data_IF_012269698820
#
_entry.id   IF_012269698820
#
_cell.length_a   1.000
_cell.length_b   1.000
_cell.length_c   1.000
_cell.angle_alpha   90.00
_cell.angle_beta   90.00
_cell.angle_gamma   90.00
#
_symmetry.space_group_name_H-M   'P 1'
#
loop_
_entity.id
_entity.type
_entity.pdbx_description
1 polymer ?
#
# COMPACT_ATOMS: atom_id res chain seq x y z
N UNK A 1 -19.58 -31.67 2.23
CA UNK A 1 -19.04 -30.90 1.92
C UNK A 1 -19.12 -30.86 0.86
N UNK A 2 -18.55 -31.48 -0.36
CA UNK A 2 -18.51 -31.48 -1.76
C UNK A 2 -20.46 -31.33 -2.82
N UNK A 3 -20.75 -32.66 -1.63
CA UNK A 3 -22.61 -32.18 -1.90
C UNK A 3 -23.18 -30.62 -1.87
N UNK A 4 -22.95 -30.06 -1.31
CA UNK A 4 -23.11 -28.60 -0.65
C UNK A 4 -22.99 -27.48 -1.44
N UNK A 5 -21.44 -27.49 -1.84
CA UNK A 5 -20.49 -27.21 -2.74
C UNK A 5 -21.35 -26.88 -4.21
N UNK A 6 -21.53 -27.92 -4.95
CA UNK A 6 -22.25 -28.47 -6.07
C UNK A 6 -23.36 -27.60 -6.04
N UNK A 7 -24.21 -27.81 -4.98
CA UNK A 7 -25.81 -26.96 -4.68
C UNK A 7 -25.37 -25.75 -5.10
N UNK A 8 -24.75 -25.08 -4.28
CA UNK A 8 -24.18 -23.16 -4.26
C UNK A 8 -23.53 -23.24 -5.67
N UNK A 9 -22.53 -24.09 -6.51
CA UNK A 9 -22.40 -23.37 -7.56
C UNK A 9 -23.49 -23.68 -8.71
N UNK A 10 -24.21 -24.88 -8.99
CA UNK A 10 -25.37 -24.90 -9.66
C UNK A 10 -26.55 -24.07 -9.27
N UNK A 11 -26.84 -23.78 -7.95
CA UNK A 11 -27.51 -22.16 -8.15
C UNK A 11 -27.14 -20.86 -8.43
N UNK A 12 -25.84 -20.45 -8.70
CA UNK A 12 -25.17 -19.51 -8.86
C UNK A 12 -25.28 -19.41 -10.35
N UNK A 13 -24.84 -20.51 -10.94
CA UNK A 13 -24.58 -20.83 -12.13
C UNK A 13 -26.09 -21.12 -13.40
N UNK A 14 -27.42 -21.56 -12.10
CA UNK A 14 -28.50 -21.40 -12.74
C UNK A 14 -29.34 -20.36 -12.70
N UNK A 15 -29.03 -19.34 -11.70
CA UNK A 15 -29.42 -18.02 -11.85
C UNK A 15 -29.09 -17.08 -12.65
N UNK A 16 -27.67 -17.01 -12.79
CA UNK A 16 -26.99 -16.03 -14.15
C UNK A 16 -26.92 -17.15 -15.33
N UNK A 17 -27.70 -18.09 -15.47
CA UNK A 17 -27.69 -18.87 -16.78
C UNK A 17 -26.30 -18.96 -17.78
N UNK A 18 -25.34 -19.65 -17.04
CA UNK A 18 -23.81 -19.82 -17.13
C UNK A 18 -24.05 -20.71 -17.99
N UNK A 19 -24.47 -21.64 -18.69
CA UNK A 19 -24.52 -22.79 -19.24
C UNK A 19 -23.30 -22.94 -20.37
N UNK A 20 -22.13 -24.27 -20.08
CA UNK A 20 -21.31 -24.13 -20.51
C UNK A 20 -21.31 -24.24 -22.26
N UNK A 21 -22.16 -24.99 -22.80
CA UNK A 21 -22.80 -24.78 -24.11
C UNK A 21 -23.62 -23.43 -24.56
N UNK A 22 -24.21 -22.52 -24.04
CA UNK A 22 -25.30 -21.58 -24.68
C UNK A 22 -24.40 -20.25 -23.71
N UNK A 23 -23.98 -19.90 -23.14
CA UNK A 23 -23.23 -18.96 -22.43
C UNK A 23 -21.91 -18.80 -22.18
N UNK A 24 -21.13 -19.11 -22.95
CA UNK A 24 -19.46 -18.40 -22.95
C UNK A 24 -19.46 -16.73 -22.94
N UNK A 25 -20.04 -16.32 -23.52
CA UNK A 25 -19.96 -14.69 -23.92
C UNK A 25 -20.51 -13.98 -22.42
N UNK A 26 -21.86 -14.92 -22.05
CA UNK A 26 -22.58 -14.12 -20.92
C UNK A 26 -21.39 -14.42 -19.70
N UNK A 27 -20.54 -15.50 -19.32
CA UNK A 27 -19.62 -15.79 -18.21
C UNK A 27 -18.49 -14.76 -18.35
N UNK A 28 -18.43 -14.70 -19.72
CA UNK A 28 -17.26 -13.63 -19.94
C UNK A 28 -16.93 -11.92 -19.85
N UNK A 29 -18.81 -11.69 -20.17
CA UNK A 29 -19.51 -10.40 -19.06
C UNK A 29 -19.18 -10.38 -18.25
N UNK A 30 -19.80 -10.95 -17.31
CA UNK A 30 -20.01 -11.38 -15.83
C UNK A 30 -18.15 -11.45 -15.72
N UNK A 31 -17.59 -11.82 -16.08
CA UNK A 31 -16.34 -11.77 -15.63
C UNK A 31 -15.41 -10.58 -15.50
N UNK A 32 -15.59 -9.94 -16.83
CA UNK A 32 -15.15 -8.69 -16.95
C UNK A 32 -15.68 -7.58 -16.10
N UNK A 33 -17.65 -7.72 -15.83
CA UNK A 33 -18.10 -7.01 -14.65
C UNK A 33 -17.71 -7.25 -13.06
N UNK A 34 -17.25 -8.36 -12.84
CA UNK A 34 -16.51 -8.46 -11.44
C UNK A 34 -15.12 -7.75 -11.85
N UNK A 35 -14.37 -8.08 -12.77
CA UNK A 35 -12.90 -7.32 -12.86
C UNK A 35 -12.97 -5.82 -12.86
N UNK A 36 -14.03 -5.36 -13.60
CA UNK A 36 -14.31 -4.12 -12.97
C UNK A 36 -15.00 -3.77 -11.41
N UNK A 37 -15.71 -3.85 -11.05
CA UNK A 37 -15.99 -4.09 -9.68
C UNK A 37 -14.85 -4.03 -8.62
N UNK A 38 -14.52 -5.17 -8.62
CA UNK A 38 -12.58 -5.23 -7.71
C UNK A 38 -11.61 -4.80 -8.05
N UNK A 39 -11.70 -3.96 -9.40
CA UNK A 39 -10.67 -2.97 -9.66
C UNK A 39 -10.69 -1.67 -9.37
N UNK A 40 -11.99 -0.88 -9.08
CA UNK A 40 -12.20 -0.17 -9.10
C UNK A 40 -11.59 0.45 -7.40
N UNK A 41 -11.71 -0.59 -6.38
CA UNK A 41 -11.21 -0.21 -5.47
C UNK A 41 -9.72 0.15 -4.79
N UNK A 42 -9.00 -0.90 -5.08
CA UNK A 42 -7.53 -0.80 -5.53
C UNK A 42 -6.50 0.01 -6.41
N UNK A 43 -7.58 0.35 -7.28
CA UNK A 43 -7.11 1.62 -8.01
C UNK A 43 -7.61 2.68 -7.41
N UNK A 44 -8.48 2.96 -7.07
CA UNK A 44 -8.25 4.13 -5.75
C UNK A 44 -7.60 4.45 -5.24
N UNK A 45 -7.49 3.06 -4.27
CA UNK A 45 -6.54 3.17 -3.54
C UNK A 45 -4.96 3.24 -3.40
N UNK A 46 -4.57 3.16 -5.63
CA UNK A 46 -3.31 3.22 -5.55
C UNK A 46 -3.39 4.79 -5.86
N UNK A 47 -4.10 5.65 -6.20
CA UNK A 47 -4.17 7.20 -7.14
C UNK A 47 -3.74 8.07 -5.14
N UNK A 48 -4.69 7.10 -4.32
CA UNK A 48 -4.91 7.99 -3.32
C UNK A 48 -3.18 7.86 -2.27
N UNK A 49 -2.84 6.49 -2.48
CA UNK A 49 -1.38 5.97 -1.79
C UNK A 49 -0.06 6.52 -2.32
N UNK A 50 -0.16 6.66 -3.92
CA UNK A 50 0.85 6.96 -4.94
C UNK A 50 1.00 8.66 -4.44
N UNK A 51 0.32 9.68 -3.61
CA UNK A 51 0.37 10.90 -3.49
C UNK A 51 0.64 11.13 -2.33
N UNK A 52 0.47 9.91 -1.26
CA UNK A 52 0.57 10.14 0.37
C UNK A 52 1.42 9.73 0.46
N UNK A 53 2.86 10.93 0.76
CA UNK A 53 4.04 10.67 1.31
C UNK A 53 4.49 9.96 2.60
N UNK A 54 3.51 9.66 3.64
CA UNK A 54 3.94 9.28 4.60
C UNK A 54 3.60 7.77 4.77
N UNK A 55 2.38 7.84 3.90
CA UNK A 55 2.69 6.02 3.45
C UNK A 55 3.80 5.49 2.38
N UNK A 56 4.48 6.34 1.48
CA UNK A 56 5.74 6.02 0.44
C UNK A 56 6.76 6.11 1.03
N UNK A 57 6.50 7.08 2.16
CA UNK A 57 8.28 7.10 3.27
C UNK A 57 8.47 5.84 4.05
N UNK A 58 6.98 5.46 4.66
CA UNK A 58 7.30 4.47 6.04
C UNK A 58 7.16 2.95 5.11
N UNK A 59 5.98 2.59 4.01
CA UNK A 59 6.24 1.50 3.21
C UNK A 59 6.65 1.28 1.95
N UNK A 60 7.27 2.29 1.46
CA UNK A 60 7.66 2.22 0.20
C UNK A 60 6.83 2.09 -0.72
N UNK A 61 7.07 1.48 -2.13
CA UNK A 61 6.16 1.32 -3.25
C UNK A 61 5.28 0.16 -2.94
N UNK A 62 5.32 -0.56 -1.85
CA UNK A 62 5.05 -1.51 -2.00
C UNK A 62 3.43 -1.95 -1.62
N UNK A 63 2.70 -1.26 -0.90
CA UNK A 63 1.68 -1.05 -1.09
C UNK A 63 0.70 -0.76 -2.79
N UNK A 64 1.74 -0.31 -2.80
CA UNK A 64 1.02 0.08 -4.77
C UNK A 64 1.11 -1.18 -5.64
N UNK A 65 2.19 -1.72 -5.63
CA UNK A 65 2.27 -2.89 -6.43
C UNK A 65 1.18 -3.75 -5.82
N UNK A 66 0.73 -3.96 -4.63
CA UNK A 66 -0.09 -4.72 -4.25
C UNK A 66 -1.10 -4.71 -4.85
N UNK A 67 -1.55 -3.21 -4.88
CA UNK A 67 -2.73 -2.70 -5.34
C UNK A 67 -3.16 -3.17 -6.83
N UNK A 68 -2.15 -2.48 -7.31
CA UNK A 68 -2.05 -3.20 -8.92
C UNK A 68 -1.91 -4.30 -9.25
N UNK A 69 -1.73 -5.39 -8.20
CA UNK A 69 -1.44 -7.31 -8.90
C UNK A 69 -2.89 -7.88 -8.93
N UNK A 70 -4.05 -7.11 -8.58
CA UNK A 70 -5.47 -7.35 -7.98
C UNK A 70 -6.07 -6.79 -9.51
N UNK A 71 -5.54 -5.80 -9.94
CA UNK A 71 -6.31 -5.72 -11.19
C UNK A 71 -5.60 -6.81 -12.43
N UNK A 72 -4.17 -6.48 -12.14
CA UNK A 72 -3.17 -7.99 -13.34
C UNK A 72 -3.76 -9.21 -13.47
N UNK A 73 -4.60 -9.65 -11.95
CA UNK A 73 -4.66 -10.94 -11.66
C UNK A 73 -6.47 -11.15 -12.14
N UNK A 74 -7.18 -10.07 -12.14
CA UNK A 74 -8.19 -10.60 -12.67
C UNK A 74 -8.22 -10.41 -13.80
N UNK A 75 -7.61 -9.34 -14.70
CA UNK A 75 -7.22 -9.32 -16.34
C UNK A 75 -6.55 -10.94 -16.89
N UNK A 76 -5.77 -11.63 -16.16
CA UNK A 76 -4.90 -12.60 -16.31
C UNK A 76 -5.95 -13.82 -16.08
N UNK A 77 -6.91 -13.81 -15.79
CA UNK A 77 -7.69 -14.48 -15.51
C UNK A 77 -8.86 -14.80 -16.38
N UNK A 78 -9.11 -13.26 -16.98
CA UNK A 78 -10.02 -13.03 -18.48
C UNK A 78 -9.22 -13.50 -19.71
N UNK A 79 -7.90 -13.32 -19.61
CA UNK A 79 -7.23 -13.96 -20.54
C UNK A 79 -7.34 -15.36 -21.05
N UNK A 80 -6.58 -15.95 -19.76
CA UNK A 80 -6.83 -17.37 -19.83
C UNK A 80 -8.27 -17.93 -19.86
N UNK A 81 -9.16 -18.00 -19.80
CA UNK A 81 -10.58 -17.65 -20.43
C UNK A 81 -10.43 -18.36 -21.52
N UNK A 82 -10.46 -16.68 -22.23
CA UNK A 82 -10.53 -16.50 -23.74
C UNK A 82 -9.24 -18.00 -24.45
N UNK A 83 -8.05 -17.85 -23.83
CA UNK A 83 -7.42 -18.66 -24.71
C UNK A 83 -7.85 -19.87 -24.25
N UNK A 84 -8.32 -20.38 -23.36
CA UNK A 84 -8.89 -21.96 -23.49
C UNK A 84 -9.84 -22.13 -24.42
N UNK A 85 -10.70 -21.20 -24.90
CA UNK A 85 -12.11 -21.20 -25.86
C UNK A 85 -11.59 -20.92 -27.06
N UNK A 86 -10.48 -20.17 -27.50
CA UNK A 86 -10.06 -20.04 -28.90
C UNK A 86 -8.78 -20.80 -29.18
N UNK A 87 -8.26 -22.18 -28.54
CA UNK A 87 -7.69 -22.92 -29.05
C UNK A 87 -8.21 -24.20 -28.93
N UNK A 88 -9.51 -24.14 -28.60
CA UNK A 88 -10.43 -25.52 -27.88
C UNK A 88 -9.55 -26.24 -27.61
N UNK A 89 -9.29 -26.46 -26.63
CA UNK A 89 -8.29 -26.92 -25.44
C UNK A 89 -9.61 -27.90 -25.07
N UNK A 90 -8.93 -29.25 -24.82
CA UNK A 90 -9.71 -30.22 -24.25
C UNK A 90 -10.30 -29.77 -23.08
N UNK A 91 -11.30 -29.92 -22.39
CA UNK A 91 -12.60 -29.93 -21.22
C UNK A 91 -11.72 -29.99 -20.11
N UNK A 92 -10.81 -31.36 -20.46
CA UNK A 92 -10.02 -32.00 -19.07
C UNK A 92 -8.88 -30.97 -18.81
N UNK A 93 -8.26 -30.48 -19.86
CA UNK A 93 -7.17 -30.13 -19.30
C UNK A 93 -7.27 -28.52 -19.43
N UNK A 94 -8.20 -27.66 -20.18
CA UNK A 94 -9.06 -26.75 -19.90
C UNK A 94 -9.01 -26.17 -18.35
N UNK A 95 -10.17 -27.32 -17.49
CA UNK A 95 -10.71 -27.53 -16.19
C UNK A 95 -8.80 -27.54 -15.34
N UNK A 96 -8.12 -28.30 -15.69
CA UNK A 96 -7.18 -28.32 -14.63
C UNK A 96 -6.31 -26.79 -15.13
N UNK A 97 -5.99 -26.15 -16.32
CA UNK A 97 -5.31 -24.89 -16.06
C UNK A 97 -6.06 -24.06 -15.48
N UNK A 98 -7.56 -23.91 -15.71
CA UNK A 98 -8.52 -22.89 -14.77
C UNK A 98 -7.65 -23.19 -13.42
N UNK A 99 -7.98 -24.13 -12.81
CA UNK A 99 -7.87 -24.91 -11.47
C UNK A 99 -6.46 -24.07 -11.12
N UNK A 100 -5.09 -24.53 -11.81
CA UNK A 100 -4.05 -23.98 -11.48
C UNK A 100 -4.00 -22.35 -11.51
N UNK A 101 -4.65 -22.01 -12.64
CA UNK A 101 -4.62 -20.46 -12.51
C UNK A 101 -5.23 -19.90 -11.54
N UNK A 102 -6.49 -20.20 -10.88
CA UNK A 102 -7.12 -20.10 -9.56
C UNK A 102 -6.68 -20.02 -8.54
N UNK A 103 -5.82 -21.29 -7.99
CA UNK A 103 -5.13 -21.47 -7.27
C UNK A 103 -4.03 -20.74 -6.66
N UNK A 104 -3.39 -20.48 -8.04
CA UNK A 104 -1.53 -19.87 -7.79
C UNK A 104 -2.19 -18.41 -7.58
N UNK A 105 -2.71 -17.56 -8.75
CA UNK A 105 -3.07 -16.34 -8.14
C UNK A 105 -3.96 -16.40 -7.03
N UNK A 106 -4.08 -16.92 -6.56
CA UNK A 106 -4.83 -17.00 -5.39
C UNK A 106 -3.86 -17.04 -4.12
N UNK A 107 -3.35 -17.50 -3.94
CA UNK A 107 -2.19 -18.09 -3.36
C UNK A 107 -1.28 -16.93 -3.19
N UNK A 108 -0.97 -16.36 -4.25
CA UNK A 108 0.01 -15.22 -4.25
C UNK A 108 -0.66 -13.77 -3.56
N UNK A 109 -2.16 -13.33 -3.98
CA UNK A 109 -2.63 -12.56 -3.37
C UNK A 109 -2.87 -12.47 -1.93
N UNK A 110 -2.91 -13.38 -1.42
CA UNK A 110 -3.25 -13.95 -0.33
C UNK A 110 -1.86 -13.38 0.63
N UNK A 111 -0.23 -13.99 0.21
CA UNK A 111 0.97 -13.90 0.16
C UNK A 111 1.51 -12.04 0.18
N UNK A 112 0.90 -11.27 -0.68
CA UNK A 112 1.22 -10.38 -1.18
C UNK A 112 0.29 -9.30 -0.19
N UNK A 113 -1.06 -9.35 -0.11
CA UNK A 113 -1.96 -8.82 1.05
C UNK A 113 -1.50 -9.36 2.60
N UNK A 114 -1.05 -10.27 2.72
CA UNK A 114 -0.62 -10.59 4.30
C UNK A 114 0.66 -9.90 4.70
N UNK A 115 1.70 -9.64 3.48
CA UNK A 115 3.06 -9.07 3.88
C UNK A 115 2.54 -7.42 3.97
N UNK A 116 1.69 -7.15 3.25
CA UNK A 116 1.80 -5.42 3.38
C UNK A 116 0.95 -5.53 4.73
N UNK A 117 -0.57 -6.29 5.09
CA UNK A 117 -0.35 -6.26 6.19
C UNK A 117 0.24 -6.03 7.65
N UNK A 118 1.07 -7.27 7.39
CA UNK A 118 2.53 -7.42 8.80
C UNK A 118 3.16 -6.12 8.31
N UNK A 119 3.44 -5.80 7.54
CA UNK A 119 4.49 -4.88 7.20
C UNK A 119 3.77 -3.21 7.83
N UNK A 120 2.47 -3.28 7.64
CA UNK A 120 1.95 -1.72 7.93
C UNK A 120 1.58 -2.16 9.40
N UNK A 121 1.47 -2.90 10.07
CA UNK A 121 0.81 -3.02 11.15
C UNK A 121 2.55 -3.21 12.31
N UNK A 122 3.18 -3.88 11.58
CA UNK A 122 4.84 -3.85 12.31
C UNK A 122 4.98 -2.26 12.31
N UNK A 123 5.06 -1.36 11.63
CA UNK A 123 5.55 -0.10 11.20
C UNK A 123 4.76 0.80 12.24
N UNK A 124 3.13 0.66 12.36
CA UNK A 124 2.45 1.40 13.10
C UNK A 124 2.50 0.99 14.41
N UNK A 125 2.81 -0.30 14.94
CA UNK A 125 3.15 -0.57 16.01
C UNK A 125 4.20 -0.09 16.79
N UNK A 126 5.61 -0.04 15.71
CA UNK A 126 6.74 0.65 16.32
C UNK A 126 6.69 2.02 16.29
N UNK A 127 6.24 2.63 15.52
CA UNK A 127 5.57 4.38 15.39
C UNK A 127 5.45 4.65 16.76
N UNK A 128 4.22 3.58 17.12
CA UNK A 128 3.21 3.95 18.88
C UNK A 128 3.54 3.09 19.87
N UNK A 129 4.62 2.37 19.49
CA UNK A 129 5.18 1.82 21.27
C UNK A 129 6.60 1.98 21.56
N UNK A 130 7.48 2.24 20.26
CA UNK A 130 8.99 1.60 20.27
C UNK A 130 9.64 3.03 19.71
N UNK A 131 8.64 4.21 19.27
CA UNK A 131 9.14 5.45 18.65
C UNK A 131 10.72 5.83 18.91
N UNK A 132 11.45 6.12 18.43
CA UNK A 132 12.19 6.39 18.67
C UNK A 132 13.99 5.30 18.42
N UNK A 133 13.63 4.19 18.35
CA UNK A 133 13.92 2.60 18.72
C UNK A 133 14.85 2.32 17.33
N UNK A 134 13.59 2.33 15.93
CA UNK A 134 13.87 2.24 15.03
C UNK A 134 15.19 3.50 14.38
N UNK A 135 15.80 3.11 13.45
CA UNK A 135 16.56 4.12 12.96
C UNK A 135 16.21 5.42 12.33
N UNK A 136 15.39 5.33 11.34
CA UNK A 136 14.50 6.28 10.68
C UNK A 136 13.74 6.74 11.65
N UNK A 137 12.66 6.71 12.71
CA UNK A 137 12.27 7.23 13.98
C UNK A 137 13.04 7.77 14.65
N UNK A 138 14.53 7.10 15.04
CA UNK A 138 15.31 8.13 15.76
C UNK A 138 16.11 9.20 14.99
N UNK A 139 16.66 9.33 13.65
CA UNK A 139 16.56 10.66 12.84
C UNK A 139 15.89 11.79 12.63
N UNK A 140 14.14 11.17 12.53
CA UNK A 140 13.36 12.16 12.51
C UNK A 140 13.25 12.69 14.01
N UNK A 141 13.08 12.07 15.37
CA UNK A 141 13.14 12.69 16.69
C UNK A 141 14.46 13.50 16.76
N UNK A 142 15.36 12.88 16.12
CA UNK A 142 16.62 13.92 16.61
C UNK A 142 16.63 14.88 15.97
N UNK A 143 16.05 15.01 14.54
CA UNK A 143 15.90 16.35 14.01
C UNK A 143 14.73 17.45 14.09
N UNK A 144 13.84 16.81 15.22
CA UNK A 144 13.33 17.60 16.21
C UNK A 144 13.59 18.28 17.02
N UNK A 145 13.94 17.53 17.91
CA UNK A 145 14.96 18.01 19.19
C UNK A 145 16.05 19.16 18.70
N UNK A 146 16.63 18.76 17.38
CA UNK A 146 17.97 19.91 17.20
C UNK A 146 17.46 21.26 16.35
N UNK A 147 15.64 21.21 16.00
CA UNK A 147 14.62 22.37 14.92
C UNK A 147 14.79 22.84 16.63
N UNK A 148 13.77 22.07 17.69
CA UNK A 148 13.66 22.74 19.15
C UNK A 148 14.85 23.26 19.84
N UNK A 149 15.50 22.97 20.33
CA UNK A 149 17.26 23.71 20.66
C UNK A 149 17.53 24.65 19.95
N UNK A 150 17.44 24.52 18.42
CA UNK A 150 17.67 25.77 17.57
C UNK A 150 16.39 26.89 18.31
N UNK A 151 15.52 26.13 18.26
CA UNK A 151 14.38 27.52 18.57
C UNK A 151 14.08 28.15 19.53
N UNK A 152 14.42 26.99 20.90
CA UNK A 152 14.39 27.34 22.62
C UNK A 152 15.65 28.40 22.35
N UNK A 153 16.76 28.50 22.06
CA UNK A 153 17.66 29.32 21.86
C UNK A 153 17.53 30.90 21.26
N UNK A 154 16.72 31.32 20.45
CA UNK A 154 16.10 32.21 19.89
C UNK A 154 14.74 32.88 20.40
N UNK A 155 14.10 31.78 20.35
CA UNK A 155 12.64 32.84 21.53
C UNK A 155 12.28 31.35 22.15
N UNK A 156 12.31 31.49 23.87
CA UNK A 156 12.12 30.47 24.52
C UNK A 156 10.45 30.77 24.83
N UNK A 157 10.10 31.38 24.49
CA UNK A 157 8.14 31.57 24.39
C UNK A 157 7.45 31.24 23.01
N UNK A 158 7.97 30.43 21.85
CA UNK A 158 7.60 30.14 20.82
C UNK A 158 6.72 31.08 19.96
N UNK A 159 7.22 32.59 20.21
CA UNK A 159 6.09 33.63 19.63
C UNK A 159 6.18 34.11 18.01
N UNK A 160 7.38 33.78 17.82
CA UNK A 160 7.22 34.22 16.42
C UNK A 160 7.63 32.81 15.19
N UNK A 161 7.99 32.72 14.11
CA UNK A 161 8.28 31.60 13.55
C UNK A 161 9.77 31.48 13.52
N UNK A 162 10.29 29.95 13.48
CA UNK A 162 11.40 29.65 13.68
C UNK A 162 12.21 29.96 12.67
N UNK A 163 11.83 30.38 11.16
CA UNK A 163 12.14 30.80 10.25
C UNK A 163 12.74 32.15 10.22
N UNK A 164 12.26 33.08 10.91
CA UNK A 164 12.47 34.34 11.59
C UNK A 164 13.70 34.79 12.23
N UNK A 165 13.94 33.11 13.07
CA UNK A 165 15.49 33.38 13.98
C UNK A 165 16.74 33.75 12.91
N UNK A 166 17.66 34.49 13.94
CA UNK A 166 18.86 34.59 13.44
C UNK A 166 19.86 33.28 12.86
N UNK A 167 20.23 33.17 11.74
CA UNK A 167 21.00 32.00 11.87
C UNK A 167 20.53 30.56 10.86
N UNK A 168 18.87 30.84 11.04
CA UNK A 168 18.10 29.83 10.55
C UNK A 168 18.98 29.13 9.03
N UNK A 169 19.33 29.97 7.91
CA UNK A 169 19.46 29.89 6.85
C UNK A 169 20.47 29.11 6.74
N UNK A 170 22.19 29.18 8.24
CA UNK A 170 22.93 28.87 8.24
C UNK A 170 22.89 27.52 8.71
N UNK A 171 21.64 27.29 9.73
CA UNK A 171 21.87 25.28 10.07
C UNK A 171 21.41 24.81 9.15
N UNK A 172 22.13 23.78 8.60
CA UNK A 172 21.82 22.62 7.57
C UNK A 172 20.92 21.51 8.80
N UNK A 173 20.00 21.62 8.54
CA UNK A 173 19.02 20.59 9.53
C UNK A 173 19.56 19.15 8.72
N UNK A 174 20.20 17.99 9.38
CA UNK A 174 20.70 17.09 8.91
C UNK A 174 19.80 16.54 7.57
N UNK A 175 20.69 16.33 6.54
CA UNK A 175 19.91 15.79 5.36
C UNK A 175 19.60 14.16 6.31
N UNK A 176 18.65 13.07 5.67
CA UNK A 176 18.50 11.82 5.51
C UNK A 176 20.03 11.65 5.15
N UNK A 177 20.53 10.22 5.95
CA UNK A 177 21.52 9.45 4.93
C UNK A 177 20.81 9.09 4.21
N UNK A 178 21.30 8.37 2.62
CA UNK A 178 20.30 8.09 1.61
C UNK A 178 20.03 7.16 2.26
N UNK A 179 18.56 6.45 2.22
CA UNK A 179 18.12 4.97 2.06
C UNK A 179 18.45 3.84 1.33
N UNK A 180 19.33 2.83 1.99
CA UNK A 180 19.85 1.25 0.55
C UNK A 180 18.98 1.16 -0.45
N UNK A 181 17.69 2.25 -0.58
CA UNK A 181 16.97 1.85 -1.68
C UNK A 181 17.11 3.70 -2.75
N UNK A 182 17.54 4.11 -1.93
CA UNK A 182 17.78 5.04 -3.29
C UNK A 182 19.39 5.28 -3.14
N UNK A 183 20.05 4.68 -2.80
CA UNK A 183 21.75 4.29 -2.85
C UNK A 183 21.71 3.69 -3.94
N UNK A 184 20.52 2.74 -3.73
CA UNK A 184 20.93 1.66 -5.32
C UNK A 184 19.98 2.29 -6.46
N UNK A 185 19.29 3.84 -5.82
CA UNK A 185 18.34 3.93 -7.26
C UNK A 185 19.76 4.92 -7.88
N UNK A 186 20.51 5.60 -6.69
CA UNK A 186 21.57 6.69 -7.72
C UNK A 186 22.63 5.77 -8.36
N UNK A 187 22.67 4.64 -7.47
CA UNK A 187 23.90 3.37 -8.45
C UNK A 187 23.79 2.93 -10.08
N UNK A 188 21.72 2.79 -9.72
CA UNK A 188 21.38 2.16 -11.48
C UNK A 188 21.03 3.57 -12.10
N UNK A 189 21.28 4.62 -11.61
CA UNK A 189 21.02 5.87 -12.45
C UNK A 189 22.69 6.38 -12.64
N UNK A 190 23.56 5.93 -12.17
CA UNK A 190 25.26 6.55 -12.26
C UNK A 190 25.75 5.45 -13.31
N UNK A 191 24.85 4.25 -13.81
CA UNK A 191 25.63 3.11 -14.60
C UNK A 191 24.42 3.39 -16.16
N UNK A 192 23.77 3.85 -16.20
CA UNK A 192 22.61 4.58 -17.49
C UNK A 192 22.49 5.75 -17.79
N UNK A 193 23.41 5.97 -18.67
CA UNK A 193 23.63 7.78 -19.09
C UNK A 193 21.98 8.55 -20.51
N UNK A 194 20.81 7.67 -19.26
CA UNK A 194 19.54 8.31 -19.55
C UNK A 194 18.95 9.20 -19.24
N UNK A 195 18.73 10.39 -19.88
CA UNK A 195 18.40 11.67 -18.83
C UNK A 195 16.70 10.98 -17.85
N UNK A 196 17.20 11.01 -17.03
CA UNK A 196 15.81 10.83 -15.65
C UNK A 196 14.55 10.74 -16.23
N UNK A 197 14.07 9.90 -16.77
CA UNK A 197 12.49 10.14 -16.68
C UNK A 197 11.67 10.60 -16.43
N UNK A 198 10.61 11.65 -16.28
CA UNK A 198 9.77 12.59 -15.43
C UNK A 198 8.79 11.82 -14.59
N UNK A 199 9.75 10.72 -13.63
CA UNK A 199 7.88 9.35 -13.49
C UNK A 199 8.53 9.21 -11.85
N UNK A 200 9.61 9.21 -11.60
CA UNK A 200 10.37 8.73 -10.09
C UNK A 200 10.67 9.20 -9.20
N UNK A 201 9.51 9.77 -8.85
CA UNK A 201 9.55 10.50 -7.20
C UNK A 201 10.66 10.32 -6.19
N UNK A 202 11.81 11.20 -6.47
CA UNK A 202 12.46 11.43 -5.65
C UNK A 202 12.20 11.90 -4.28
N UNK A 203 11.99 11.43 -2.97
CA UNK A 203 11.79 11.99 -1.84
C UNK A 203 12.81 13.04 -1.40
N UNK A 204 13.75 13.56 -2.33
CA UNK A 204 14.63 14.61 -1.45
C UNK A 204 14.23 15.49 -0.65
N UNK A 205 13.40 15.12 0.31
CA UNK A 205 12.77 15.94 1.34
C UNK A 205 13.65 15.77 2.43
N UNK A 206 13.94 16.74 3.07
CA UNK A 206 15.19 16.57 4.42
C UNK A 206 14.17 16.17 5.51
N UNK A 207 14.44 15.74 6.52
CA UNK A 207 13.81 15.26 7.82
C UNK A 207 12.99 16.74 8.21
N UNK A 208 14.01 17.59 8.07
CA UNK A 208 13.12 19.03 8.43
C UNK A 208 11.92 19.29 7.59
N UNK A 209 12.03 19.34 6.59
CA UNK A 209 10.84 19.57 5.32
C UNK A 209 9.61 18.45 5.75
N UNK A 210 9.65 17.16 6.00
CA UNK A 210 9.02 15.78 6.35
C UNK A 210 8.39 16.08 8.05
N UNK A 211 9.11 16.93 8.73
CA UNK A 211 8.65 17.32 10.54
C UNK A 211 7.54 18.47 9.92
N UNK A 212 7.65 19.38 9.22
CA UNK A 212 6.90 20.32 9.06
C UNK A 212 5.85 20.20 8.66
N UNK A 213 6.00 19.04 7.39
CA UNK A 213 4.53 18.67 6.45
C UNK A 213 3.26 18.02 7.87
N UNK A 214 3.96 16.99 8.41
CA UNK A 214 3.71 16.26 9.41
C UNK A 214 3.06 16.97 10.41
N UNK A 215 3.50 18.11 10.88
CA UNK A 215 2.98 18.98 11.85
C UNK A 215 1.84 20.20 11.20
N UNK A 216 1.80 20.59 10.07
CA UNK A 216 0.51 20.97 9.48
C UNK A 216 -0.72 20.19 9.18
N UNK A 217 -0.03 18.77 8.68
CA UNK A 217 -1.04 17.85 7.80
C UNK A 217 -1.62 17.27 9.36
N UNK A 218 -1.45 16.75 10.26
CA UNK A 218 -1.87 16.01 11.10
C UNK A 218 -2.25 17.01 12.75
N UNK A 219 -1.97 18.51 12.93
CA UNK A 219 -1.90 19.58 14.09
C UNK A 219 -1.76 18.81 15.08
N UNK A 220 -0.31 18.09 15.02
CA UNK A 220 -0.08 17.12 16.16
C UNK A 220 1.15 18.25 16.53
N UNK A 221 2.20 17.90 17.59
CA UNK A 221 3.11 18.04 18.18
C UNK A 221 4.39 17.02 18.83
N UNK A 222 5.42 17.67 18.43
CA UNK A 222 6.65 16.60 18.56
C UNK A 222 6.27 15.17 18.08
N UNK A 223 7.49 14.42 17.43
CA UNK A 223 7.37 13.45 16.89
C UNK A 223 7.17 12.50 17.80
N UNK A 224 8.46 11.71 18.69
CA UNK A 224 7.93 10.70 19.46
C UNK A 224 7.86 11.57 21.10
N UNK A 225 7.84 12.65 20.87
CA UNK A 225 7.37 13.27 22.67
C UNK A 225 5.74 13.63 22.85
N UNK A 226 5.48 13.07 23.78
CA UNK A 226 3.78 13.76 24.22
C UNK A 226 3.77 15.27 24.75
N UNK A 227 2.95 16.16 24.37
CA UNK A 227 2.84 17.36 25.25
C UNK A 227 4.08 18.22 25.00
N UNK A 228 4.10 18.50 23.62
CA UNK A 228 5.56 18.88 23.08
C UNK A 228 5.03 20.39 22.32
N UNK A 229 5.45 21.19 22.71
CA UNK A 229 5.18 22.60 22.40
C UNK A 229 5.36 22.47 20.29
N UNK A 230 4.64 23.52 19.91
CA UNK A 230 4.35 23.33 18.31
C UNK A 230 5.77 23.86 18.31
N UNK A 231 6.62 23.89 16.91
CA UNK A 231 7.70 24.43 16.39
C UNK A 231 7.17 25.24 14.94
N UNK A 232 6.01 24.73 13.88
CA UNK A 232 5.97 25.43 13.19
C UNK A 232 4.30 25.69 13.04
N UNK A 233 3.67 24.46 13.46
CA UNK A 233 2.15 24.84 13.35
C UNK A 233 1.48 25.56 14.99
N UNK A 234 1.78 26.76 15.04
CA UNK A 234 1.10 27.01 16.30
C UNK A 234 -0.25 26.95 16.77
N UNK A 235 -1.15 26.43 16.17
CA UNK A 235 -2.54 26.13 16.37
C UNK A 235 -2.53 24.63 16.72
N UNK A 236 -1.60 23.96 16.83
CA UNK A 236 -1.40 22.60 16.90
C UNK A 236 -1.54 22.43 18.23
N UNK A 237 -2.49 21.22 18.63
CA UNK A 237 -2.94 20.79 19.81
C UNK A 237 -1.97 19.90 20.18
N UNK A 238 -1.06 20.47 21.72
CA UNK A 238 -0.41 19.34 22.08
C UNK A 238 -0.46 17.74 22.27
N UNK A 239 -1.73 17.43 22.38
CA UNK A 239 -2.13 16.14 23.10
C UNK A 239 -1.51 15.44 21.78
N UNK A 240 -1.34 14.96 20.92
CA UNK A 240 -0.79 14.17 20.23
C UNK A 240 0.38 14.24 19.39
N UNK A 241 1.40 13.34 19.73
CA UNK A 241 2.92 13.36 19.11
C UNK A 241 2.08 13.12 17.21
N UNK A 242 3.06 13.48 16.60
CA UNK A 242 3.28 13.06 15.54
C UNK A 242 3.09 11.92 15.08
N UNK A 243 4.05 11.04 15.08
CA UNK A 243 4.54 9.52 15.04
C UNK A 243 2.95 8.34 15.72
N UNK A 244 2.33 9.05 16.58
CA UNK A 244 0.86 8.84 16.64
C UNK A 244 -0.06 8.48 15.71
N UNK A 245 0.17 9.82 15.21
CA UNK A 245 -1.16 10.34 13.74
C UNK A 245 -0.63 9.66 12.20
N UNK A 246 1.02 9.52 12.07
CA UNK A 246 1.18 8.72 11.27
C UNK A 246 1.05 7.54 11.38
N UNK A 247 1.21 6.91 12.30
CA UNK A 247 0.81 5.26 12.69
C UNK A 247 -0.38 4.97 12.71
N UNK A 248 -1.44 5.66 12.96
CA UNK A 248 -3.05 5.59 12.23
C UNK A 248 -3.02 5.57 11.15
N UNK A 249 -2.24 6.38 10.44
CA UNK A 249 -2.47 7.04 8.68
C UNK A 249 -1.66 5.06 7.68
N UNK A 250 -0.25 4.69 8.52
CA UNK A 250 -0.16 3.69 7.70
C UNK A 250 -0.74 2.62 8.27
N UNK A 251 -0.86 2.29 9.36
CA UNK A 251 -2.00 1.38 9.80
C UNK A 251 -3.66 1.27 9.21
N UNK A 252 -3.45 2.24 8.29
CA UNK A 252 -5.09 2.14 8.03
C UNK A 252 -4.61 1.39 6.55
N UNK A 253 -3.96 1.31 5.82
CA UNK A 253 -3.34 1.06 5.17
C UNK A 253 -3.52 -0.66 5.30
N UNK A 254 -3.18 -1.13 6.28
CA UNK A 254 -3.47 -2.97 6.53
C UNK A 254 -4.48 -3.39 5.87
N UNK A 255 -5.55 -2.03 6.67
CA UNK A 255 -7.07 -2.79 6.01
C UNK A 255 -7.56 -1.97 5.11
N UNK A 256 -7.27 -1.30 4.62
CA UNK A 256 -7.60 -0.78 3.33
C UNK A 256 -6.92 -1.35 1.83
N UNK A 257 -6.03 -1.95 2.08
CA UNK A 257 -5.05 -2.76 0.99
C UNK A 257 -4.71 -3.80 1.04
N UNK A 258 -4.07 -4.00 2.24
CA UNK A 258 -3.52 -5.79 2.86
C UNK A 258 -4.95 -6.89 3.08
N UNK A 259 -6.05 -6.15 3.90
CA UNK A 259 -6.96 -7.43 3.84
C UNK A 259 -7.73 -7.62 2.91
N UNK A 260 -8.15 -6.38 2.08
CA UNK A 260 -8.99 -6.70 0.51
C UNK A 260 -8.22 -7.53 0.16
N UNK A 261 -6.53 -7.30 -0.37
CA UNK A 261 -6.18 -8.01 -0.98
C UNK A 261 -6.19 -9.94 -0.79
N UNK A 262 -5.52 -9.81 0.52
CA UNK A 262 -5.81 -11.40 1.49
C UNK A 262 -6.91 -12.05 1.10
N UNK A 263 -8.43 -10.86 1.11
CA UNK A 263 -9.75 -11.68 1.46
C UNK A 263 -9.77 -12.11 -0.15
N UNK A 264 -9.42 -11.22 -1.06
CA UNK A 264 -10.08 -11.50 -2.36
C UNK A 264 -8.97 -12.90 -2.86
N UNK A 265 -7.65 -12.83 -2.64
CA UNK A 265 -6.69 -14.24 -2.72
C UNK A 265 -7.82 -15.55 -2.32
N UNK A 266 -8.14 -15.56 -0.98
CA UNK A 266 -8.74 -16.32 -0.17
C UNK A 266 -10.03 -16.63 -1.01
N UNK A 267 -10.72 -15.86 -1.55
CA UNK A 267 -11.80 -16.28 -2.37
C UNK A 267 -11.67 -16.63 -3.84
N UNK A 268 -10.43 -16.45 -4.72
CA UNK A 268 -9.97 -16.64 -6.01
C UNK A 268 -9.69 -18.36 -5.69
N UNK A 269 -8.17 -18.44 -4.55
CA UNK A 269 -7.68 -20.01 -4.00
C UNK A 269 -9.39 -21.05 -3.59
N UNK A 270 -10.51 -20.35 -3.31
CA UNK A 270 -11.62 -21.29 -2.48
C UNK A 270 -12.52 -21.90 -4.02
N UNK A 271 -12.52 -20.59 -5.05
CA UNK A 271 -13.13 -20.93 -6.04
C UNK A 271 -12.41 -21.88 -6.96
N UNK A 272 -11.01 -21.98 -7.02
CA UNK A 272 -9.93 -22.44 -7.71
C UNK A 272 -10.25 -24.08 -6.73
N UNK A 273 -9.99 -24.54 -5.63
CA UNK A 273 -10.38 -25.79 -5.21
C UNK A 273 -12.24 -26.37 -5.33
N UNK A 274 -12.85 -25.33 -5.73
CA UNK A 274 -14.28 -25.90 -5.54
C UNK A 274 -14.38 -26.52 -7.16
N UNK A 275 -13.63 -25.39 -7.69
CA UNK A 275 -13.70 -26.03 -9.63
C UNK A 275 -13.01 -27.69 -9.45
N UNK A 276 -12.26 -27.73 -8.56
CA UNK A 276 -11.30 -28.88 -8.90
C UNK A 276 -12.29 -30.21 -8.33
N UNK A 277 -13.50 -30.34 -7.46
CA UNK A 277 -14.22 -30.86 -6.98
C UNK A 277 -15.75 -31.22 -8.30
N UNK A 278 -15.83 -30.25 -9.41
CA UNK A 278 -16.49 -29.92 -10.31
C UNK A 278 -16.58 -30.84 -10.86
N UNK A 279 -16.89 -32.09 -11.14
CA UNK A 279 -17.26 -33.05 -12.03
C UNK A 279 -18.27 -32.82 -13.78
N UNK A 280 -19.08 -31.97 -13.63
CA UNK A 280 -19.66 -31.34 -14.68
C UNK A 280 -19.32 -30.36 -15.52
N UNK A 281 -18.06 -30.15 -15.44
CA UNK A 281 -17.23 -28.98 -16.37
C UNK A 281 -17.10 -29.75 -17.72
#
# INVERSE_FOLDING_TARGET
MARIINRVCDGVFNYFGFGAHKGAGRLQFFLLFLNVIFSVWPLVCYVVYSKDIHVVYWLGKVPQYVNLSVPICLLSMNIGVNYFQCFHVRPQAARKGCIMLFVVLGTVLICMGAYVTMQAEKVSTDLVQNCGSDPLSAALQETWTSCKDFYLKCDPTFTQNMEACPGFADQQFQQPPPTAAELAAEEADAEGGETPSPGVFRVSKTYYSYLVDTEFEFDCTGFCEFYAQPIWNKLSEGEHRCASEIARRVGAVSVTVGLPTAGLGVALFLVGVMLAGYDHL
#
